data_IF_234532637732
#
_entry.id   IF_234532637732
#
_cell.length_a   1.000
_cell.length_b   1.000
_cell.length_c   1.000
_cell.angle_alpha   90.00
_cell.angle_beta   90.00
_cell.angle_gamma   90.00
#
_symmetry.space_group_name_H-M   'P 1'
#
loop_
_entity.id
_entity.type
_entity.pdbx_description
1 polymer ?
#
# COMPACT_ATOMS: atom_id res chain seq x y z
N UNK A 1 8.54 0.11 7.74
CA UNK A 1 8.67 0.33 9.25
C UNK A 1 10.21 -0.45 9.91
N UNK A 2 10.77 0.21 10.49
CA UNK A 2 12.32 -0.37 11.17
C UNK A 2 11.87 -0.56 11.92
N UNK A 3 11.93 -2.27 12.99
CA UNK A 3 11.98 -2.55 14.36
C UNK A 3 13.06 -1.70 15.18
N UNK A 4 12.51 -1.56 16.80
CA UNK A 4 13.52 -0.63 17.24
C UNK A 4 14.84 -1.16 17.38
N UNK A 5 14.60 -2.37 17.28
CA UNK A 5 16.51 -2.63 17.57
C UNK A 5 17.24 -2.65 16.22
N UNK A 6 16.69 -2.78 14.88
CA UNK A 6 17.57 -2.28 14.04
C UNK A 6 17.86 -0.34 14.03
N UNK A 7 16.94 0.73 15.01
CA UNK A 7 16.97 1.69 14.67
C UNK A 7 18.50 2.65 14.97
N UNK A 8 19.31 2.21 15.53
CA UNK A 8 21.12 2.85 16.26
C UNK A 8 21.34 1.82 14.75
N UNK A 9 21.18 1.78 13.33
CA UNK A 9 21.83 1.65 12.53
C UNK A 9 21.32 2.38 11.24
N UNK A 10 20.47 3.56 11.38
CA UNK A 10 19.76 4.24 10.45
C UNK A 10 21.13 4.59 9.92
N UNK A 11 21.29 4.20 8.15
CA UNK A 11 22.12 4.95 7.09
C UNK A 11 23.11 3.49 7.09
N UNK A 12 22.99 2.68 8.06
CA UNK A 12 24.39 1.75 7.89
C UNK A 12 24.21 0.56 6.21
N UNK A 13 25.17 0.33 5.44
CA UNK A 13 24.58 -0.30 4.53
C UNK A 13 24.24 -1.65 4.26
N UNK A 14 24.71 -2.26 5.27
CA UNK A 14 24.56 -3.34 5.65
C UNK A 14 22.80 -3.78 5.95
N UNK A 15 21.99 -2.71 6.26
CA UNK A 15 20.36 -2.76 6.55
C UNK A 15 20.13 -2.14 5.56
N UNK A 16 19.25 -2.37 4.76
CA UNK A 16 18.40 -2.21 3.45
C UNK A 16 16.67 -2.67 4.17
N UNK A 17 15.81 -1.44 3.75
CA UNK A 17 14.56 -1.89 3.94
C UNK A 17 14.13 -2.38 2.34
N UNK A 18 13.05 -3.28 2.62
CA UNK A 18 12.57 -3.90 1.07
C UNK A 18 11.78 -3.16 0.44
N UNK A 19 11.75 -1.66 0.35
CA UNK A 19 11.40 -0.97 -0.32
C UNK A 19 12.56 -0.42 -1.28
N UNK A 20 13.74 -0.47 -0.71
CA UNK A 20 15.00 -0.28 -1.64
C UNK A 20 15.60 -1.04 -2.75
N UNK A 21 16.04 -0.67 -3.97
CA UNK A 21 16.34 -1.69 -4.69
C UNK A 21 17.40 -2.48 -4.35
N UNK A 22 17.15 -4.12 -4.54
CA UNK A 22 18.53 -5.03 -4.41
C UNK A 22 19.58 -4.49 -5.78
N UNK A 23 20.83 -4.67 -5.36
CA UNK A 23 21.48 -4.66 -6.23
C UNK A 23 22.18 -5.82 -6.16
N UNK A 24 21.44 -6.60 -7.37
CA UNK A 24 22.35 -8.61 -7.18
C UNK A 24 23.47 -8.39 -7.51
N UNK A 25 24.11 -7.78 -8.32
CA UNK A 25 25.50 -7.94 -8.06
C UNK A 25 26.44 -7.90 -6.94
N UNK A 26 25.86 -7.42 -5.79
CA UNK A 26 26.54 -7.64 -4.63
C UNK A 26 26.50 -8.52 -3.66
N UNK A 27 25.20 -9.07 -4.43
CA UNK A 27 24.73 -9.93 -3.22
C UNK A 27 25.40 -11.63 -3.27
N UNK A 28 25.94 -11.91 -4.35
CA UNK A 28 26.58 -13.10 -4.95
C UNK A 28 27.86 -13.89 -3.62
N UNK A 29 27.45 -14.43 -2.86
CA UNK A 29 28.31 -15.28 -1.56
C UNK A 29 28.39 -14.48 -0.41
N UNK A 30 27.16 -13.77 -0.19
CA UNK A 30 27.11 -13.34 1.09
C UNK A 30 26.03 -13.78 1.38
N UNK A 31 25.90 -13.75 2.88
CA UNK A 31 24.70 -14.44 3.92
C UNK A 31 24.05 -13.09 4.40
N UNK A 32 23.00 -13.68 3.70
CA UNK A 32 21.86 -12.53 3.89
C UNK A 32 20.13 -12.72 5.31
N UNK A 33 20.43 -12.14 5.92
CA UNK A 33 18.88 -12.33 6.39
C UNK A 33 17.58 -11.31 5.92
N UNK A 34 16.96 -12.06 6.15
CA UNK A 34 15.37 -11.16 5.87
C UNK A 34 14.28 -11.32 6.72
N UNK A 35 14.17 -10.39 7.38
CA UNK A 35 12.84 -10.18 9.16
C UNK A 35 11.74 -10.00 7.98
N UNK A 36 10.79 -10.72 8.70
CA UNK A 36 9.47 -10.66 8.12
C UNK A 36 9.09 -11.95 6.99
N UNK A 37 7.61 -12.52 7.32
CA UNK A 37 7.18 -13.41 6.14
C UNK A 37 6.10 -13.41 5.57
N UNK A 38 5.63 -12.01 4.76
CA UNK A 38 4.84 -11.68 4.04
C UNK A 38 5.27 -11.53 2.75
N UNK A 39 4.73 -11.30 1.75
CA UNK A 39 4.88 -11.46 0.50
C UNK A 39 6.37 -10.55 0.17
N UNK A 40 6.50 -9.45 0.58
CA UNK A 40 7.62 -9.06 0.03
C UNK A 40 8.65 -9.42 0.68
N UNK A 41 8.87 -9.83 2.04
CA UNK A 41 10.08 -10.81 2.66
C UNK A 41 10.18 -12.33 1.68
N UNK A 42 9.21 -13.05 1.39
CA UNK A 42 9.38 -13.98 0.42
C UNK A 42 10.01 -13.30 -0.93
N UNK A 43 9.63 -12.21 -1.49
CA UNK A 43 9.91 -12.28 -2.57
C UNK A 43 12.01 -11.99 -2.75
N UNK A 44 12.23 -10.80 -1.76
CA UNK A 44 13.11 -10.66 -1.14
C UNK A 44 14.39 -11.49 -1.26
N UNK A 45 13.74 -12.43 -0.78
CA UNK A 45 14.57 -13.51 -0.35
C UNK A 45 14.87 -14.77 -1.43
N UNK A 46 13.89 -14.64 -2.32
CA UNK A 46 13.95 -15.81 -3.54
C UNK A 46 15.34 -14.45 -4.45
N UNK A 47 14.63 -13.20 -4.83
CA UNK A 47 15.55 -12.42 -5.56
C UNK A 47 17.03 -12.36 -4.95
N UNK A 48 17.48 -12.48 -3.77
CA UNK A 48 18.65 -12.33 -3.05
C UNK A 48 19.50 -13.61 -3.35
N UNK A 49 18.38 -14.88 -3.36
CA UNK A 49 19.16 -16.08 -2.81
C UNK A 49 19.25 -16.91 -4.81
N UNK A 50 18.50 -16.37 -5.70
CA UNK A 50 18.99 -16.25 -6.99
C UNK A 50 19.87 -15.25 -7.82
N UNK A 51 20.06 -13.80 -6.75
CA UNK A 51 21.44 -13.52 -6.88
C UNK A 51 22.84 -14.09 -6.45
N UNK A 52 22.64 -15.17 -5.73
CA UNK A 52 23.73 -16.46 -5.68
C UNK A 52 24.04 -16.03 -3.94
N UNK A 53 22.70 -14.99 -3.38
CA UNK A 53 23.18 -15.22 -2.09
C UNK A 53 22.70 -16.84 -0.69
N UNK A 54 23.53 -16.86 0.22
CA UNK A 54 22.83 -17.90 0.90
C UNK A 54 21.77 -16.84 2.27
N UNK A 55 20.49 -17.57 1.79
CA UNK A 55 19.56 -16.32 2.73
C UNK A 55 18.92 -17.41 3.87
N UNK A 56 19.18 -16.17 5.03
CA UNK A 56 17.86 -16.96 6.08
C UNK A 56 16.52 -16.35 5.85
N UNK A 57 15.73 -16.50 5.93
CA UNK A 57 14.46 -15.46 5.91
C UNK A 57 14.01 -16.01 7.57
N UNK A 58 13.59 -15.25 8.06
CA UNK A 58 13.24 -15.15 9.78
C UNK A 58 11.96 -14.59 10.01
N UNK A 59 10.81 -14.85 10.40
CA UNK A 59 9.59 -14.48 10.82
C UNK A 59 9.73 -14.89 12.60
N UNK A 60 8.86 -13.44 13.57
CA UNK A 60 8.22 -14.08 14.32
C UNK A 60 7.19 -14.59 14.95
N UNK A 61 6.43 -15.12 13.40
CA UNK A 61 4.91 -15.85 13.45
C UNK A 61 5.40 -17.15 13.63
N UNK A 62 4.97 -18.06 14.46
CA UNK A 62 5.52 -19.61 14.91
C UNK A 62 5.00 -20.12 13.89
N UNK A 63 3.99 -19.85 12.83
CA UNK A 63 3.70 -20.63 11.47
C UNK A 63 3.15 -19.42 10.81
N UNK A 64 3.61 -19.99 9.74
CA UNK A 64 3.02 -19.30 8.20
C UNK A 64 1.00 -18.97 7.68
N UNK A 65 0.72 -18.08 8.06
CA UNK A 65 -0.79 -17.93 7.58
C UNK A 65 -1.23 -18.98 6.32
N UNK A 66 -2.17 -19.47 6.29
CA UNK A 66 -2.61 -19.96 5.13
C UNK A 66 -3.57 -19.83 4.60
N UNK A 67 -4.27 -18.36 5.00
CA UNK A 67 -5.67 -18.15 4.48
C UNK A 67 -5.01 -16.22 3.83
N UNK A 68 -6.05 -15.86 2.52
CA UNK A 68 -6.20 -15.27 2.50
C UNK A 68 -7.24 -14.44 2.56
N UNK A 69 -7.47 -13.39 3.42
CA UNK A 69 -9.23 -13.08 3.31
C UNK A 69 -9.35 -11.67 2.47
N UNK A 70 -8.41 -11.05 2.49
CA UNK A 70 -8.20 -9.90 1.41
C UNK A 70 -8.93 -10.70 -0.26
N UNK A 71 -8.76 -11.65 -0.57
CA UNK A 71 -9.32 -12.35 -1.84
C UNK A 71 -10.68 -11.88 -1.90
N UNK A 72 -11.40 -12.49 -0.72
CA UNK A 72 -12.56 -12.20 -0.99
C UNK A 72 -13.20 -10.62 -0.95
N UNK A 73 -12.69 -9.45 -1.00
CA UNK A 73 -12.99 -8.57 -1.18
C UNK A 73 -12.18 -7.71 -2.40
N UNK A 74 -12.02 -8.82 -3.27
CA UNK A 74 -11.78 -8.48 -4.79
C UNK A 74 -12.95 -8.52 -5.42
N UNK A 75 -14.01 -7.95 -5.30
CA UNK A 75 -14.85 -7.63 -6.80
C UNK A 75 -15.42 -5.90 -6.17
N UNK A 76 -16.60 -5.71 -7.83
CA UNK A 76 -17.12 -5.00 -8.18
C UNK A 76 -17.81 -4.31 -6.79
N UNK A 77 -18.77 -5.35 -6.52
CA UNK A 77 -19.25 -4.86 -5.15
C UNK A 77 -18.73 -4.60 -3.99
N UNK A 78 -17.62 -4.71 -3.32
CA UNK A 78 -16.38 -4.23 -2.54
C UNK A 78 -15.90 -2.55 -2.96
N UNK A 79 -15.70 -2.52 -3.98
CA UNK A 79 -15.01 -1.75 -5.14
C UNK A 79 -15.96 -0.20 -4.90
N UNK A 80 -17.42 -0.65 -5.12
CA UNK A 80 -18.32 0.31 -5.17
C UNK A 80 -18.83 0.43 -3.88
N UNK A 81 -18.92 -0.36 -3.07
CA UNK A 81 -20.04 -0.48 -2.12
C UNK A 81 -18.88 0.17 -0.81
N UNK A 82 -18.08 -0.39 -0.62
CA UNK A 82 -17.07 0.03 1.00
C UNK A 82 -16.94 1.47 0.62
N UNK A 83 -16.66 2.63 -0.11
CA UNK A 83 -17.24 4.29 0.42
C UNK A 83 -18.26 4.25 0.79
N UNK A 84 -18.99 3.72 0.69
CA UNK A 84 -20.25 4.34 0.96
C UNK A 84 -20.72 4.06 2.59
N UNK A 85 -20.14 2.78 2.67
CA UNK A 85 -20.78 2.32 4.53
C UNK A 85 -20.36 3.49 4.99
N UNK A 86 -20.99 3.42 7.01
CA UNK A 86 -20.75 4.14 7.50
C UNK A 86 -19.14 4.57 8.02
N UNK A 87 -18.78 5.57 8.32
CA UNK A 87 -17.21 5.78 9.11
C UNK A 87 -16.86 4.32 10.41
N UNK A 88 -17.77 4.20 10.78
CA UNK A 88 -17.56 2.99 12.26
C UNK A 88 -17.70 1.30 11.32
N UNK A 89 -17.96 1.62 10.08
CA UNK A 89 -18.04 0.32 9.21
C UNK A 89 -17.04 -0.32 8.56
N UNK A 90 -16.60 1.21 8.27
CA UNK A 90 -15.35 1.12 7.25
C UNK A 90 -13.98 0.36 8.54
N UNK A 91 -13.75 1.53 9.52
CA UNK A 91 -12.90 1.13 10.64
C UNK A 91 -12.73 -0.75 11.39
N UNK A 92 -14.41 -0.75 11.11
CA UNK A 92 -14.44 -2.35 11.79
C UNK A 92 -13.94 -3.01 10.74
N UNK A 93 -13.91 -3.09 9.21
CA UNK A 93 -13.50 -4.04 8.38
C UNK A 93 -11.97 -3.92 8.28
N UNK A 94 -11.65 -2.52 8.47
CA UNK A 94 -10.41 -2.64 7.89
C UNK A 94 -9.32 -2.71 9.50
N UNK A 95 -10.20 -2.82 10.89
CA UNK A 95 -9.38 -3.69 11.59
C UNK A 95 -9.35 -5.11 11.63
N UNK A 96 -10.82 -6.12 10.91
CA UNK A 96 -10.52 -7.34 10.75
C UNK A 96 -9.99 -7.83 9.86
N UNK A 97 -9.67 -6.51 8.64
CA UNK A 97 -8.35 -7.12 7.54
C UNK A 97 -7.11 -7.23 7.72
N UNK A 98 -7.18 -6.24 9.26
CA UNK A 98 -5.18 -6.21 9.45
C UNK A 98 -4.80 -7.19 10.40
N UNK A 99 -5.71 -7.28 11.26
CA UNK A 99 -6.05 -8.38 12.21
C UNK A 99 -5.63 -9.83 11.81
N UNK A 100 -6.15 -10.26 10.42
CA UNK A 100 -6.10 -11.41 9.64
C UNK A 100 -4.49 -11.07 8.48
N UNK A 101 -4.15 -12.02 9.39
CA UNK A 101 -2.57 -12.09 8.53
C UNK A 101 -2.57 -12.99 7.18
N UNK A 102 -2.05 -12.25 6.41
CA UNK A 102 -2.07 -12.66 4.89
C UNK A 102 -1.36 -13.47 4.54
N UNK A 103 -1.66 -14.66 3.60
CA UNK A 103 -0.69 -15.77 3.70
C UNK A 103 0.18 -15.06 2.40
N UNK A 104 1.42 -15.35 2.05
CA UNK A 104 2.24 -14.77 1.10
C UNK A 104 1.50 -15.92 -0.55
N UNK A 105 1.73 -15.08 -1.22
CA UNK A 105 1.14 -15.80 -2.48
C UNK A 105 1.93 -17.38 -2.76
N UNK A 106 1.09 -18.24 -3.03
CA UNK A 106 1.45 -19.50 -2.51
C UNK A 106 2.63 -20.45 -3.70
N UNK A 107 3.51 -19.42 -5.27
CA UNK A 107 3.67 -19.53 -6.34
C UNK A 107 4.99 -18.87 -5.67
N UNK A 108 5.28 -17.89 -4.78
CA UNK A 108 6.42 -17.11 -3.91
C UNK A 108 6.81 -18.33 -3.17
N UNK A 109 5.86 -18.34 -2.29
CA UNK A 109 6.81 -19.20 -1.21
C UNK A 109 7.07 -20.72 -1.64
N UNK A 110 6.43 -21.29 -2.79
CA UNK A 110 7.58 -22.61 -3.78
C UNK A 110 8.71 -22.06 -4.19
N UNK A 111 8.41 -20.75 -4.80
CA UNK A 111 9.86 -20.20 -5.76
C UNK A 111 11.15 -20.30 -4.24
N UNK A 112 11.11 -19.91 -2.85
CA UNK A 112 11.86 -20.20 -1.87
C UNK A 112 11.95 -21.09 -1.46
N UNK A 113 10.97 -22.23 -1.81
CA UNK A 113 11.25 -23.47 -0.99
C UNK A 113 12.27 -23.87 -2.12
N UNK A 114 11.99 -23.60 -3.36
CA UNK A 114 12.68 -24.54 -4.27
C UNK A 114 14.34 -24.15 -4.32
N UNK A 115 14.63 -23.29 -4.04
CA UNK A 115 15.68 -22.29 -3.79
C UNK A 115 16.60 -22.42 -2.66
N UNK A 116 16.20 -23.85 -1.60
CA UNK A 116 16.56 -24.54 -0.33
C UNK A 116 16.86 -22.72 0.67
N UNK A 117 16.22 -22.22 0.53
CA UNK A 117 15.96 -21.14 1.33
C UNK A 117 15.69 -21.30 3.02
N UNK A 118 16.44 -21.16 4.17
CA UNK A 118 16.22 -21.82 5.50
C UNK A 118 15.11 -20.55 6.14
N UNK A 119 14.41 -21.04 6.76
CA UNK A 119 12.79 -20.53 7.20
C UNK A 119 13.10 -20.90 8.66
N UNK A 120 13.18 -19.60 9.24
CA UNK A 120 13.23 -19.65 10.85
C UNK A 120 11.86 -18.58 11.08
N UNK A 121 11.00 -19.50 12.01
CA UNK A 121 9.73 -19.30 12.30
C UNK A 121 9.90 -19.37 14.07
N UNK A 122 8.78 -18.83 14.47
CA UNK A 122 8.88 -18.38 16.03
C UNK A 122 10.17 -17.83 16.51
N UNK A 123 10.89 -16.66 15.54
CA UNK A 123 12.14 -16.48 15.99
C UNK A 123 11.95 -14.49 15.75
N UNK A 124 11.96 -13.89 17.19
CA UNK A 124 11.68 -12.50 17.38
C UNK A 124 13.24 -11.69 17.54
N UNK A 125 13.61 -11.26 16.66
CA UNK A 125 14.77 -10.38 16.63
C UNK A 125 14.73 -9.38 17.71
N UNK A 126 15.93 -9.97 18.93
CA UNK A 126 15.60 -9.21 20.08
C UNK A 126 17.07 -8.01 20.13
N UNK A 127 18.17 -8.26 19.80
CA UNK A 127 19.57 -8.01 19.73
C UNK A 127 20.28 -8.36 18.24
N UNK A 128 21.17 -6.87 17.76
CA UNK A 128 21.74 -6.77 16.52
C UNK A 128 23.03 -6.11 17.29
N UNK A 129 24.02 -7.13 16.96
CA UNK A 129 25.40 -6.74 17.61
C UNK A 129 26.27 -6.79 16.13
N UNK A 130 27.43 -6.54 15.94
CA UNK A 130 28.77 -6.08 15.31
C UNK A 130 29.48 -7.33 15.20
N UNK A 131 29.90 -7.89 14.30
CA UNK A 131 30.68 -9.35 14.28
C UNK A 131 31.60 -8.48 12.63
N UNK A 132 32.77 -8.07 13.30
CA UNK A 132 33.68 -7.75 12.41
C UNK A 132 32.95 -6.91 11.15
N UNK A 133 32.56 -7.37 10.20
CA UNK A 133 32.30 -6.85 9.04
C UNK A 133 30.66 -6.89 9.01
N UNK A 134 30.60 -8.16 9.70
CA UNK A 134 29.22 -8.66 10.07
C UNK A 134 28.13 -8.15 10.94
N UNK A 135 26.90 -8.24 10.50
CA UNK A 135 26.14 -8.25 11.78
C UNK A 135 26.05 -9.67 12.37
N UNK A 136 25.57 -9.73 13.82
CA UNK A 136 24.89 -10.88 14.49
C UNK A 136 24.10 -10.59 14.93
N UNK A 137 22.69 -10.97 14.44
CA UNK A 137 21.06 -11.08 14.71
C UNK A 137 20.89 -12.11 15.89
N UNK A 138 20.90 -11.56 16.96
CA UNK A 138 20.25 -12.48 18.32
C UNK A 138 18.71 -12.95 18.22
N UNK A 139 18.20 -14.20 17.70
CA UNK A 139 16.86 -14.57 16.95
C UNK A 139 16.28 -15.19 17.97
N UNK A 140 15.63 -15.26 19.69
CA UNK A 140 15.99 -16.51 20.70
C UNK A 140 16.74 -16.93 20.79
N UNK A 141 16.88 -18.64 20.34
CA UNK A 141 17.84 -19.36 20.37
C UNK A 141 18.54 -19.41 19.45
N UNK A 142 18.51 -18.74 18.50
CA UNK A 142 19.36 -18.51 17.02
C UNK A 142 20.11 -17.18 16.94
N UNK A 143 21.39 -17.85 16.46
CA UNK A 143 22.13 -16.79 16.12
C UNK A 143 22.41 -16.91 14.67
N UNK A 144 22.02 -15.36 13.89
CA UNK A 144 22.20 -15.55 12.54
C UNK A 144 23.28 -14.31 12.02
N UNK A 145 24.46 -15.12 11.65
CA UNK A 145 25.39 -14.16 11.04
C UNK A 145 24.88 -13.81 9.73
N UNK A 146 25.01 -12.17 9.39
CA UNK A 146 24.61 -12.10 8.25
C UNK A 146 25.30 -10.48 7.41
N UNK A 147 26.02 -10.95 6.10
CA UNK A 147 27.07 -9.79 5.76
C UNK A 147 25.83 -8.56 5.51
N UNK A 148 24.25 -8.69 5.42
CA UNK A 148 23.23 -7.83 4.65
C UNK A 148 22.00 -8.22 5.42
N UNK A 149 21.14 -6.96 5.96
CA UNK A 149 19.97 -7.48 6.30
C UNK A 149 18.60 -6.81 5.57
N UNK A 150 17.69 -7.54 5.44
CA UNK A 150 16.77 -7.16 4.19
C UNK A 150 15.42 -6.97 5.56
N UNK A 151 14.81 -5.76 5.59
CA UNK A 151 14.03 -5.63 6.14
C UNK A 151 12.46 -5.62 5.53
N UNK A 152 11.96 -6.65 5.46
CA UNK A 152 10.66 -6.82 5.12
C UNK A 152 9.73 -6.88 5.99
N UNK A 153 9.86 -6.08 6.82
CA UNK A 153 8.85 -5.22 7.95
C UNK A 153 7.64 -5.30 7.83
N UNK A 154 7.03 -4.11 6.57
CA UNK A 154 6.18 -3.49 6.46
C UNK A 154 6.62 -2.05 6.04
N UNK A 155 4.82 -1.31 5.98
CA UNK A 155 5.60 0.21 5.19
C UNK A 155 4.10 0.52 6.58
N UNK A 156 4.71 2.18 6.80
CA UNK A 156 4.19 3.26 7.19
C UNK A 156 3.91 4.30 6.61
N UNK A 157 2.78 5.18 6.38
CA UNK A 157 2.31 5.84 5.92
C UNK A 157 2.16 7.41 6.79
N UNK A 158 2.86 8.54 6.48
CA UNK A 158 2.51 9.51 7.21
C UNK A 158 2.38 10.15 6.22
N UNK A 159 1.09 11.37 5.88
CA UNK A 159 1.09 12.38 5.21
C UNK A 159 1.97 13.82 5.41
N UNK A 160 2.16 13.78 6.44
CA UNK A 160 3.00 14.70 7.18
C UNK A 160 4.53 14.68 6.71
N UNK A 161 4.89 13.08 6.63
CA UNK A 161 6.73 13.01 6.62
C UNK A 161 6.74 13.30 5.04
N UNK A 162 5.84 13.09 4.02
CA UNK A 162 5.78 13.04 3.07
C UNK A 162 6.45 14.80 1.99
N UNK A 163 7.51 14.92 1.70
CA UNK A 163 7.67 16.44 1.36
C UNK A 163 6.41 16.88 0.44
N UNK A 164 6.26 16.01 -0.33
CA UNK A 164 4.93 16.96 -1.65
C UNK A 164 4.01 17.31 -0.47
N UNK A 165 3.38 16.72 0.30
CA UNK A 165 2.14 17.06 0.95
C UNK A 165 2.28 17.62 2.54
N UNK A 166 3.29 18.07 2.82
CA UNK A 166 3.73 18.57 4.65
C UNK A 166 3.22 19.99 4.44
N UNK A 167 3.17 20.88 3.39
CA UNK A 167 2.69 22.34 3.10
C UNK A 167 0.87 21.79 3.50
N UNK A 168 0.53 20.97 3.12
CA UNK A 168 -0.79 20.46 2.92
C UNK A 168 -1.92 19.82 3.80
N UNK A 169 -0.66 19.03 4.69
CA UNK A 169 -0.93 18.31 5.75
C UNK A 169 -1.84 18.58 6.81
N UNK A 170 -1.78 20.09 7.26
CA UNK A 170 -2.45 20.55 8.21
C UNK A 170 -3.59 20.86 7.79
N UNK A 171 -4.02 21.82 6.17
CA UNK A 171 -4.85 21.69 5.62
C UNK A 171 -6.06 20.78 5.34
N UNK A 172 -5.79 19.62 5.26
CA UNK A 172 -6.64 17.99 4.97
C UNK A 172 -7.48 17.59 6.27
N UNK A 173 -8.71 17.23 5.72
CA UNK A 173 -9.36 16.48 7.27
C UNK A 173 -8.57 15.12 7.04
N UNK A 174 -8.77 14.81 8.85
CA UNK A 174 -7.72 13.62 8.99
C UNK A 174 -8.91 12.79 9.55
N UNK A 175 -8.72 11.07 9.74
CA UNK A 175 -9.71 10.31 10.25
C UNK A 175 -10.04 10.74 11.70
N UNK A 176 -8.80 11.39 12.64
CA UNK A 176 -8.74 11.26 13.94
C UNK A 176 -9.69 12.27 14.65
N UNK A 177 -10.07 13.43 13.15
CA UNK A 177 -11.24 14.87 13.29
C UNK A 177 -12.38 14.00 12.90
N UNK A 178 -12.69 12.98 12.24
CA UNK A 178 -13.76 12.72 12.01
C UNK A 178 -14.47 11.76 13.03
N UNK A 179 -13.97 10.93 13.64
CA UNK A 179 -14.46 10.14 14.64
C UNK A 179 -14.17 10.19 15.97
N UNK A 180 -15.11 10.52 16.89
CA UNK A 180 -14.83 10.44 18.62
C UNK A 180 -13.82 9.73 18.70
N UNK A 181 -12.52 9.87 20.15
CA UNK A 181 -11.78 9.56 20.75
C UNK A 181 -12.03 8.23 21.11
N UNK A 182 -13.41 7.73 22.26
CA UNK A 182 -13.42 6.33 21.89
C UNK A 182 -13.93 5.41 20.92
N UNK A 183 -13.83 6.06 19.51
CA UNK A 183 -13.58 5.02 18.62
C UNK A 183 -12.22 4.25 18.45
N UNK A 184 -11.38 4.84 18.50
CA UNK A 184 -9.91 3.98 18.21
C UNK A 184 -9.54 3.39 19.26
N UNK A 185 -9.09 2.69 19.09
CA UNK A 185 -8.33 1.45 19.94
C UNK A 185 -6.54 1.48 19.62
N UNK A 186 -5.88 0.93 20.48
CA UNK A 186 -4.31 0.54 20.58
C UNK A 186 -3.72 -0.06 19.37
N UNK A 187 -2.98 0.81 18.55
CA UNK A 187 -2.75 0.33 17.24
C UNK A 187 -3.05 0.81 16.21
N UNK A 188 -4.02 1.77 16.39
CA UNK A 188 -5.05 2.88 15.40
C UNK A 188 -4.64 3.80 15.02
N UNK A 189 -2.83 4.06 15.69
CA UNK A 189 -2.64 5.42 15.74
C UNK A 189 -2.11 6.05 13.90
N UNK A 190 -1.44 5.04 13.33
CA UNK A 190 -1.68 5.00 11.94
C UNK A 190 -2.62 5.63 10.88
N UNK A 191 -4.21 4.89 11.56
CA UNK A 191 -5.31 5.25 10.59
C UNK A 191 -6.01 6.57 10.85
N UNK A 192 -5.42 7.33 12.38
CA UNK A 192 -6.15 8.11 12.69
C UNK A 192 -5.17 9.90 11.56
N UNK A 193 -4.18 9.32 11.34
CA UNK A 193 -3.31 10.21 10.31
C UNK A 193 -3.61 10.33 9.11
N UNK A 194 -4.54 9.20 8.96
CA UNK A 194 -4.76 8.87 7.14
C UNK A 194 -5.73 9.65 7.24
N UNK A 195 -5.73 10.60 5.57
CA UNK A 195 -6.32 11.35 5.22
C UNK A 195 -7.60 11.09 5.31
N UNK A 196 -8.73 11.77 5.21
CA UNK A 196 -10.48 11.98 5.07
C UNK A 196 -10.68 12.11 3.53
N UNK A 197 -10.94 11.01 2.62
CA UNK A 197 -10.95 11.55 1.46
C UNK A 197 -11.93 10.96 0.97
N UNK A 198 -12.67 12.01 -0.07
CA UNK A 198 -13.66 11.77 -1.33
C UNK A 198 -14.08 10.92 -2.04
N UNK A 199 -14.78 10.37 -2.63
CA UNK A 199 -14.89 9.14 -3.20
C UNK A 199 -13.88 8.92 -4.24
N UNK A 200 -13.05 9.96 -5.13
CA UNK A 200 -12.71 10.08 -5.71
C UNK A 200 -11.27 10.39 -5.46
N UNK A 201 -10.82 9.90 -4.36
CA UNK A 201 -9.53 9.80 -3.64
C UNK A 201 -9.55 11.30 -3.50
N UNK A 202 -10.14 12.32 -3.65
CA UNK A 202 -9.77 13.98 -3.15
C UNK A 202 -9.57 14.11 -2.04
N UNK A 203 -8.72 14.90 -1.88
CA UNK A 203 -8.53 15.11 -0.37
C UNK A 203 -9.89 15.81 0.25
N UNK A 204 -9.98 16.10 1.52
CA UNK A 204 -10.67 16.54 1.66
C UNK A 204 -10.59 17.77 2.93
N UNK A 205 -10.81 19.63 2.77
CA UNK A 205 -10.46 20.46 3.31
C UNK A 205 -11.01 20.50 4.94
N UNK A 206 -9.82 21.18 5.85
CA UNK A 206 -10.90 21.58 7.12
C UNK A 206 -11.61 22.45 6.43
N UNK A 207 -10.73 24.22 6.28
CA UNK A 207 -11.88 24.81 5.68
C UNK A 207 -11.88 24.81 4.12
N UNK A 208 -13.67 24.72 4.14
CA UNK A 208 -14.49 25.11 3.15
C UNK A 208 -13.79 26.24 1.76
N UNK A 209 -13.06 27.05 2.29
CA UNK A 209 -12.48 27.83 1.26
C UNK A 209 -11.37 27.57 0.48
N UNK A 210 -10.65 26.35 1.02
CA UNK A 210 -9.62 25.50 0.37
C UNK A 210 -10.30 24.47 -0.23
N UNK A 211 -11.09 23.99 -0.09
CA UNK A 211 -11.62 22.87 -0.70
C UNK A 211 -11.41 22.63 -2.63
N UNK A 212 -12.03 23.44 -2.93
CA UNK A 212 -11.76 23.79 -4.96
C UNK A 212 -10.09 23.07 -5.06
N UNK A 213 -9.34 23.64 -4.07
CA UNK A 213 -7.66 23.68 -4.14
C UNK A 213 -7.09 21.99 -4.01
N UNK A 214 -7.59 21.71 -3.01
CA UNK A 214 -7.27 20.55 -2.13
C UNK A 214 -7.94 19.25 -3.01
N UNK A 215 -9.45 19.67 -3.30
CA UNK A 215 -9.76 18.74 -3.80
C UNK A 215 -9.49 18.13 -5.17
N UNK A 216 -7.98 19.06 -6.22
CA UNK A 216 -7.52 18.56 -7.03
C UNK A 216 -6.42 17.59 -6.91
N UNK A 217 -5.88 17.57 -5.50
CA UNK A 217 -4.72 16.87 -5.19
C UNK A 217 -5.69 15.17 -5.05
N UNK A 218 -5.26 14.16 -5.31
CA UNK A 218 -5.97 12.74 -5.13
C UNK A 218 -4.41 11.98 -4.27
N UNK A 219 -5.15 11.26 -3.38
CA UNK A 219 -4.15 9.88 -2.54
C UNK A 219 -4.43 8.69 -3.04
N UNK A 220 -3.82 8.23 -4.20
CA UNK A 220 -3.96 7.14 -4.21
C UNK A 220 -3.34 6.28 -4.02
N UNK A 221 -2.81 5.79 -2.90
CA UNK A 221 -1.55 5.26 -2.20
C UNK A 221 -2.41 4.35 -1.13
N UNK A 222 -1.74 3.97 -0.06
CA UNK A 222 -2.42 2.34 1.47
C UNK A 222 -2.80 4.13 2.32
N UNK A 223 -2.44 5.06 2.15
CA UNK A 223 -3.37 6.02 2.83
C UNK A 223 -4.79 6.41 2.53
N UNK A 224 -5.34 6.16 1.35
CA UNK A 224 -6.39 5.80 0.91
C UNK A 224 -7.43 4.23 1.58
N UNK A 225 -6.69 3.93 2.54
CA UNK A 225 -7.47 2.74 2.60
C UNK A 225 -8.59 2.54 3.32
N UNK A 226 -8.57 3.88 4.53
CA UNK A 226 -9.57 3.67 5.57
C UNK A 226 -10.43 4.28 4.68
N UNK A 227 -10.93 5.44 3.94
CA UNK A 227 -11.43 5.84 3.46
C UNK A 227 -12.09 5.17 1.91
N UNK A 228 -11.69 4.41 1.25
CA UNK A 228 -11.36 3.92 -0.33
C UNK A 228 -11.72 2.18 -0.22
N UNK A 229 -11.24 1.55 1.68
CA UNK A 229 -10.77 0.19 1.06
C UNK A 229 -9.38 0.15 0.59
N UNK A 230 -8.97 -1.41 -0.03
CA UNK A 230 -7.66 -1.44 -0.47
C UNK A 230 -7.68 -1.13 -2.07
N UNK A 231 -8.20 -0.28 -2.58
CA UNK A 231 -8.41 -0.29 -3.77
C UNK A 231 -6.93 0.58 -4.65
N UNK A 232 -6.53 1.56 -3.73
CA UNK A 232 -4.97 1.96 -4.10
C UNK A 232 -3.75 1.60 -3.18
N UNK A 233 -3.55 0.34 -2.46
CA UNK A 233 -2.55 -0.22 -2.30
C UNK A 233 -2.25 -1.80 -2.41
N UNK A 234 -3.35 -2.53 -2.88
CA UNK A 234 -3.59 -4.25 -3.30
C UNK A 234 -3.52 -4.00 -4.66
N UNK A 235 -2.84 -5.13 -5.05
CA UNK A 235 -2.44 -5.21 -6.57
C UNK A 235 -3.73 -5.96 -6.97
N UNK A 236 -4.58 -7.19 -6.55
CA UNK A 236 -5.99 -7.42 -7.04
C UNK A 236 -6.77 -6.20 -7.31
N UNK A 237 -7.17 -5.06 -6.31
CA UNK A 237 -8.06 -3.89 -6.33
C UNK A 237 -7.21 -3.07 -7.37
N UNK A 238 -6.05 -2.77 -7.42
CA UNK A 238 -5.57 -1.54 -8.04
C UNK A 238 -6.51 -0.99 -9.41
N UNK A 239 -6.81 -2.23 -9.83
CA UNK A 239 -7.69 -1.84 -11.32
C UNK A 239 -8.87 -1.46 -11.04
N UNK A 240 -9.97 -1.55 -9.62
CA UNK A 240 -10.87 -1.03 -9.75
C UNK A 240 -10.81 0.51 -9.43
N UNK A 241 -9.87 0.51 -8.47
CA UNK A 241 -8.84 1.87 -8.00
C UNK A 241 -8.80 2.74 -8.96
N UNK A 242 -7.76 2.39 -10.00
CA UNK A 242 -7.39 3.06 -11.40
C UNK A 242 -8.50 3.45 -11.93
N UNK A 243 -9.46 2.53 -12.58
CA UNK A 243 -11.22 2.97 -12.67
C UNK A 243 -11.51 4.29 -12.29
N UNK A 244 -11.42 4.12 -11.07
CA UNK A 244 -12.81 4.92 -9.96
C UNK A 244 -12.20 6.51 -10.36
N UNK A 245 -10.40 6.52 -9.68
CA UNK A 245 -9.80 7.53 -9.70
C UNK A 245 -10.12 7.81 -11.35
N UNK A 246 -9.91 7.48 -12.83
CA UNK A 246 -10.07 8.07 -13.64
C UNK A 246 -11.33 8.44 -14.26
N UNK A 247 -12.62 8.24 -13.56
CA UNK A 247 -13.54 8.32 -14.08
C UNK A 247 -13.71 9.74 -13.05
N UNK A 248 -13.69 10.03 -11.86
CA UNK A 248 -13.61 11.11 -10.79
C UNK A 248 -13.04 12.48 -11.46
N UNK A 249 -11.78 12.15 -12.40
CA UNK A 249 -11.18 13.05 -12.29
C UNK A 249 -11.76 13.64 -14.26
N UNK A 250 -12.09 12.35 -14.69
CA UNK A 250 -13.31 12.90 -16.35
C UNK A 250 -13.96 13.50 -15.61
N UNK A 251 -14.83 13.15 -14.95
CA UNK A 251 -16.00 13.92 -14.46
C UNK A 251 -15.70 15.17 -13.66
N UNK A 252 -14.73 15.63 -12.87
CA UNK A 252 -14.34 17.17 -12.68
C UNK A 252 -13.71 17.56 -13.46
N UNK A 253 -13.35 17.22 -14.60
CA UNK A 253 -12.80 17.89 -16.01
C UNK A 253 -14.18 18.66 -16.83
N UNK A 254 -14.93 17.10 -17.06
CA UNK A 254 -16.27 17.70 -17.79
C UNK A 254 -17.07 19.22 -17.33
N UNK A 255 -16.99 19.17 -15.63
CA UNK A 255 -17.72 20.20 -15.48
C UNK A 255 -17.12 21.33 -15.05
N UNK A 256 -15.60 21.19 -15.14
CA UNK A 256 -14.43 22.88 -15.14
C UNK A 256 -14.77 23.39 -16.67
N UNK A 257 -14.94 21.91 -17.86
CA UNK A 257 -15.07 22.77 -19.30
C UNK A 257 -16.55 22.62 -19.46
N UNK A 258 -17.27 22.77 -18.85
CA UNK A 258 -18.76 22.58 -19.21
C UNK A 258 -19.06 23.70 -19.96
N UNK A 259 -18.75 24.89 -19.93
CA UNK A 259 -19.07 26.00 -20.91
C UNK A 259 -18.51 25.46 -22.62
N UNK A 260 -17.63 25.31 -22.36
CA UNK A 260 -16.85 24.70 -23.66
C UNK A 260 -17.45 23.30 -24.48
N UNK A 261 -17.53 22.27 -23.32
CA UNK A 261 -18.43 21.35 -23.64
C UNK A 261 -20.12 21.54 -24.80
N UNK A 262 -20.74 22.43 -23.88
CA UNK A 262 -21.91 23.30 -24.35
C UNK A 262 -21.96 24.12 -25.76
N UNK A 263 -20.84 24.87 -25.47
CA UNK A 263 -20.94 25.13 -27.23
C UNK A 263 -20.76 24.39 -27.86
N UNK A 264 -19.77 23.35 -27.50
CA UNK A 264 -19.59 22.50 -28.79
C UNK A 264 -20.86 21.46 -29.08
N UNK A 265 -21.96 20.87 -28.07
CA UNK A 265 -22.80 20.67 -28.20
C UNK A 265 -23.92 21.67 -29.26
N UNK A 266 -23.51 22.70 -28.98
CA UNK A 266 -24.61 23.85 -29.88
C UNK A 266 -24.05 23.80 -31.13
N UNK A 267 -23.01 23.55 -31.64
CA UNK A 267 -22.07 23.73 -33.02
C UNK A 267 -22.04 22.75 -33.66
N UNK A 268 -22.55 21.20 -32.76
CA UNK A 268 -22.12 20.06 -33.09
C UNK A 268 -24.01 19.93 -34.71
N UNK A 269 -23.08 20.02 -35.62
CA UNK A 269 -24.09 20.02 -36.90
C UNK A 269 -23.88 18.64 -38.05
N UNK A 270 -23.38 17.79 -37.22
CA UNK A 270 -22.79 16.33 -38.55
C UNK A 270 -24.98 15.91 -38.76
N UNK A 271 -25.63 15.47 -39.86
CA UNK A 271 -26.30 15.14 -40.15
C UNK A 271 -26.36 13.38 -40.01
N UNK A 272 -27.46 12.98 -38.98
CA UNK A 272 -27.64 11.43 -39.08
C UNK A 272 -28.28 11.03 -39.97
N UNK A 273 -29.15 12.04 -40.62
CA UNK A 273 -29.99 11.71 -41.85
C UNK A 273 -29.24 12.31 -43.34
N UNK A 274 -29.23 11.82 -44.29
CA UNK A 274 -28.22 12.62 -45.25
C UNK A 274 -29.72 13.01 -46.45
N UNK A 275 -30.43 12.36 -46.12
CA UNK A 275 -31.99 12.59 -47.40
C UNK A 275 -31.79 11.68 -48.36
N UNK A 276 -31.35 10.38 -48.61
CA UNK A 276 -31.21 9.70 -49.31
C UNK A 276 -31.49 7.95 -48.80
N UNK A 277 -31.75 7.85 -47.18
CA UNK A 277 -32.22 6.88 -46.77
C UNK A 277 -33.54 6.13 -47.38
N UNK A 278 -34.82 7.35 -47.53
CA UNK A 278 -35.83 7.09 -48.05
C UNK A 278 -36.07 7.52 -49.39
N UNK A 279 -37.13 6.32 -50.32
CA UNK A 279 -37.13 7.21 -51.59
C UNK A 279 -38.03 7.89 -51.81
N UNK A 280 -38.92 8.33 -50.72
CA UNK A 280 -39.92 9.46 -51.32
C UNK A 280 -39.24 11.06 -50.19
N UNK A 281 -39.08 11.45 -50.62
CA UNK A 281 -38.38 12.75 -49.75
C UNK A 281 -39.96 12.95 -49.02
N UNK A 282 -39.10 13.43 -47.10
CA UNK A 282 -40.15 13.76 -46.28
C UNK A 282 -40.64 15.45 -47.24
#
# INVERSE_FOLDING_TARGET
RIPEVFERFAGDPRIQHSSQPLVQEQLSGRDVAVIGVAASAFDNAATAAEAGAKVTLVGRAKTLPRLNKMKHTVTAGFAEGFPLLSDSEKLAWLRHITACRIAPPRHTVQRVAKLGIELVLGAEINEVTEQGEALLLNAGAEKIRSDLVILGTGFTMDPAAMPALADLASSVTSWQERLPESAWQTGDDEWQRFPYLGKGFEFLAKDPQRQRALGRVRCFNHAAQLSLGNLANDIPHASFGAERLARALAADFFVEDNAHHYQALMDYNELELLGDEWPTAF
#
